data_IF_381350686588
#
_entry.id   IF_381350686588
#
_cell.length_a   1.000
_cell.length_b   1.000
_cell.length_c   1.000
_cell.angle_alpha   90.00
_cell.angle_beta   90.00
_cell.angle_gamma   90.00
#
_symmetry.space_group_name_H-M   'P 1'
#
loop_
_entity.id
_entity.type
_entity.pdbx_description
1 polymer ?
#
# COMPACT_ATOMS: atom_id res chain seq x y z
N UNK A 1 -5.47 -29.00 10.19
CA UNK A 1 -4.62 -28.59 10.10
C UNK A 1 -4.49 -27.17 9.77
N UNK A 2 -3.95 -26.54 11.15
CA UNK A 2 -3.27 -25.32 11.04
C UNK A 2 -2.86 -24.56 10.10
N UNK A 3 -3.55 -24.12 9.05
CA UNK A 3 -2.79 -23.47 7.88
C UNK A 3 -1.34 -22.62 7.60
N UNK A 4 -0.14 -23.41 7.81
CA UNK A 4 1.12 -22.43 7.82
C UNK A 4 1.15 -21.28 6.64
N UNK A 5 0.97 -19.67 7.48
CA UNK A 5 1.35 -18.89 7.32
C UNK A 5 2.22 -18.56 6.47
N UNK A 6 1.71 -18.95 4.97
CA UNK A 6 2.88 -18.68 3.68
C UNK A 6 3.25 -17.13 3.61
N UNK A 7 4.44 -16.95 4.15
CA UNK A 7 5.25 -15.05 4.36
C UNK A 7 5.22 -15.67 2.73
N UNK A 8 4.59 -14.59 2.54
CA UNK A 8 4.23 -14.13 0.56
C UNK A 8 5.58 -13.11 0.63
N UNK A 9 5.90 -12.04 1.30
CA UNK A 9 6.51 -10.79 1.39
C UNK A 9 7.51 -10.58 2.14
N UNK A 10 8.46 -11.73 2.54
CA UNK A 10 9.53 -11.75 3.14
C UNK A 10 10.89 -11.60 2.86
N UNK A 11 11.14 -11.39 1.86
CA UNK A 11 12.22 -11.42 0.81
C UNK A 11 12.29 -10.59 0.28
N UNK A 12 13.26 -9.33 0.27
CA UNK A 12 13.59 -8.66 -0.65
C UNK A 12 13.18 -8.48 -2.05
N UNK A 13 12.93 -9.40 -2.82
CA UNK A 13 12.84 -9.47 -3.80
C UNK A 13 11.50 -9.82 -4.64
N UNK A 14 10.51 -10.68 -3.27
CA UNK A 14 9.19 -10.21 -3.35
C UNK A 14 8.55 -9.20 -3.40
N UNK A 15 9.14 -8.07 -2.55
CA UNK A 15 8.45 -6.95 -2.14
C UNK A 15 8.59 -6.03 -3.41
N UNK A 16 10.25 -5.99 -3.59
CA UNK A 16 10.52 -5.66 -4.94
C UNK A 16 9.38 -5.73 -6.43
N UNK A 17 9.39 -6.97 -6.58
CA UNK A 17 8.74 -8.05 -7.73
C UNK A 17 7.15 -6.82 -7.59
N UNK A 18 6.79 -7.33 -6.42
CA UNK A 18 5.31 -6.50 -6.11
C UNK A 18 4.72 -5.45 -6.54
N UNK A 19 6.13 -4.38 -6.20
CA UNK A 19 6.37 -3.11 -6.83
C UNK A 19 5.85 -2.73 -8.16
N UNK A 20 6.73 -3.75 -9.06
CA UNK A 20 7.43 -3.81 -10.51
C UNK A 20 5.62 -4.11 -10.85
N UNK A 21 5.29 -5.00 -10.23
CA UNK A 21 3.90 -5.26 -10.63
C UNK A 21 3.00 -4.01 -10.86
N UNK A 22 3.14 -3.66 -9.68
CA UNK A 22 2.00 -2.50 -9.62
C UNK A 22 2.34 -1.35 -10.88
N UNK A 23 3.54 -1.02 -10.78
CA UNK A 23 3.59 -0.09 -11.83
C UNK A 23 3.37 -0.72 -13.24
N UNK A 24 3.70 -1.91 -13.59
CA UNK A 24 3.55 -2.44 -15.01
C UNK A 24 1.88 -2.87 -15.25
N UNK A 25 1.26 -2.91 -14.13
CA UNK A 25 -0.52 -2.61 -14.20
C UNK A 25 -0.89 -1.27 -14.27
N UNK A 26 -0.49 -0.78 -14.15
CA UNK A 26 -0.93 1.01 -13.88
C UNK A 26 -0.66 1.69 -15.40
N UNK A 27 0.19 0.71 -15.88
CA UNK A 27 0.95 1.33 -17.58
C UNK A 27 -0.28 0.83 -18.21
N UNK A 28 -1.17 -0.63 -17.91
CA UNK A 28 -1.97 -1.13 -18.79
C UNK A 28 -3.31 -1.17 -18.70
N UNK A 29 -3.60 -0.75 -17.56
CA UNK A 29 -5.14 -0.25 -17.11
C UNK A 29 -4.78 0.94 -15.61
N UNK A 30 -4.70 1.84 -16.36
CA UNK A 30 -4.67 3.25 -15.65
C UNK A 30 -5.48 3.16 -13.87
N UNK A 31 -4.70 3.69 -13.20
CA UNK A 31 -5.19 4.07 -12.19
C UNK A 31 -4.38 4.66 -11.11
N UNK A 32 -4.49 5.57 -9.96
CA UNK A 32 -3.55 6.52 -9.27
C UNK A 32 -3.52 5.63 -7.92
N UNK A 33 -2.73 5.37 -7.33
CA UNK A 33 -2.09 5.06 -5.88
C UNK A 33 -1.68 6.05 -5.39
N UNK A 34 -2.11 6.36 -3.95
CA UNK A 34 -2.28 7.28 -3.26
C UNK A 34 -1.05 7.04 -2.07
N UNK A 35 -1.42 5.58 -1.69
CA UNK A 35 -0.27 4.74 -0.95
C UNK A 35 -0.12 3.47 -1.36
N UNK A 36 0.81 2.75 -0.34
CA UNK A 36 0.62 1.27 -0.25
C UNK A 36 1.53 1.08 1.06
N UNK A 37 1.64 -0.12 1.29
CA UNK A 37 2.10 -0.87 2.34
C UNK A 37 2.07 -2.70 2.22
N UNK A 38 3.37 -2.30 2.13
CA UNK A 38 3.52 -4.03 1.75
C UNK A 38 4.08 -5.01 2.96
N UNK A 39 3.25 -5.83 3.71
CA UNK A 39 3.81 -6.22 4.88
C UNK A 39 3.44 -7.74 4.46
N UNK A 40 4.64 -8.25 5.50
CA UNK A 40 4.95 -9.89 5.49
C UNK A 40 4.00 -10.75 4.72
N UNK A 41 2.36 -10.56 5.25
CA UNK A 41 1.45 -11.39 4.92
C UNK A 41 0.14 -11.05 4.56
N UNK A 42 0.32 -9.38 3.75
CA UNK A 42 -0.43 -8.93 3.20
C UNK A 42 -0.62 -7.58 2.63
N UNK A 43 -1.30 -6.35 2.49
CA UNK A 43 -1.09 -5.33 1.41
C UNK A 43 -1.91 -4.49 1.87
N UNK A 44 -1.56 -3.30 1.81
CA UNK A 44 -2.48 -2.40 2.22
C UNK A 44 -2.67 -1.44 1.00
N UNK A 45 -3.31 -0.94 0.14
CA UNK A 45 -3.41 -0.09 -1.05
C UNK A 45 -4.45 1.23 -1.19
N UNK A 46 -4.20 1.99 -1.27
CA UNK A 46 -5.02 3.67 -1.23
C UNK A 46 -5.12 3.83 -2.53
N UNK A 47 -6.21 3.37 -3.34
CA UNK A 47 -5.82 3.33 -5.27
C UNK A 47 -7.41 3.92 -5.07
N UNK A 48 -7.27 4.80 -6.56
CA UNK A 48 -8.28 5.68 -7.35
C UNK A 48 -8.14 4.93 -8.51
N UNK A 49 -9.59 4.23 -8.80
CA UNK A 49 -9.91 4.06 -10.08
C UNK A 49 -10.18 4.74 -11.10
N UNK A 50 -9.50 4.65 -12.53
CA UNK A 50 -10.25 5.02 -13.25
C UNK A 50 -11.22 4.98 -14.22
N UNK A 51 -10.84 3.87 -15.68
CA UNK A 51 -11.66 3.70 -16.48
C UNK A 51 -11.97 1.96 -16.30
N UNK A 52 -11.04 1.26 -15.47
CA UNK A 52 -11.34 0.01 -15.16
C UNK A 52 -11.89 -0.38 -13.92
N UNK A 53 -12.47 -1.26 -13.82
CA UNK A 53 -13.57 -1.58 -12.16
C UNK A 53 -12.36 -1.93 -11.52
N UNK A 54 -12.38 -1.94 -9.79
CA UNK A 54 -11.40 -2.04 -8.95
C UNK A 54 -10.90 -3.35 -8.87
N UNK A 55 -12.25 -4.53 -9.25
CA UNK A 55 -11.48 -5.87 -9.40
C UNK A 55 -11.18 -6.21 -10.62
N UNK A 56 -11.47 -5.92 -11.54
CA UNK A 56 -10.09 -5.91 -12.45
C UNK A 56 -8.98 -5.44 -12.77
N UNK A 57 -8.85 -4.19 -11.95
CA UNK A 57 -7.09 -4.06 -11.51
C UNK A 57 -6.48 -5.05 -10.34
N UNK A 58 -7.47 -5.37 -9.66
CA UNK A 58 -7.21 -6.12 -8.75
C UNK A 58 -6.75 -7.70 -9.22
N UNK A 59 -7.68 -8.15 -10.02
CA UNK A 59 -7.11 -9.21 -10.47
C UNK A 59 -6.03 -9.47 -11.69
N UNK A 60 -5.75 -7.88 -11.96
CA UNK A 60 -4.33 -7.75 -13.11
C UNK A 60 -2.87 -7.85 -11.93
N UNK A 61 -3.43 -7.05 -10.80
CA UNK A 61 -1.92 -7.00 -9.78
C UNK A 61 -1.79 -8.60 -9.32
N UNK A 62 -3.11 -9.13 -8.79
CA UNK A 62 -3.05 -10.55 -8.11
C UNK A 62 -2.60 -11.43 -9.39
N UNK A 63 -2.95 -11.53 -10.50
CA UNK A 63 -3.05 -12.79 -11.24
C UNK A 63 -1.21 -12.89 -11.72
N UNK A 64 -0.80 -11.29 -12.05
CA UNK A 64 0.80 -11.53 -11.93
C UNK A 64 1.58 -11.86 -11.57
N UNK A 65 1.07 -11.57 -10.11
CA UNK A 65 2.15 -11.63 -9.05
C UNK A 65 1.92 -13.06 -8.56
N UNK A 66 0.89 -13.67 -8.46
CA UNK A 66 0.62 -15.20 -8.22
C UNK A 66 1.88 -16.24 -9.35
N UNK A 67 1.23 -15.68 -10.22
CA UNK A 67 1.96 -16.16 -11.43
C UNK A 67 3.39 -16.29 -11.51
N UNK A 68 4.03 -15.05 -11.12
CA UNK A 68 5.44 -15.00 -11.05
C UNK A 68 6.03 -15.76 -9.38
N UNK A 69 5.31 -15.85 -8.44
CA UNK A 69 5.63 -16.39 -6.93
C UNK A 69 5.71 -18.07 -7.08
N UNK A 70 4.39 -18.45 -8.02
CA UNK A 70 4.57 -19.87 -7.93
C UNK A 70 5.44 -20.40 -9.22
N UNK A 71 5.63 -19.76 -10.29
CA UNK A 71 6.48 -20.28 -11.06
C UNK A 71 8.39 -20.10 -10.18
N UNK A 72 8.63 -18.93 -9.17
CA UNK A 72 9.85 -18.55 -8.96
C UNK A 72 9.75 -19.91 -7.99
N UNK A 73 8.83 -20.49 -7.18
CA UNK A 73 8.85 -21.14 -5.64
C UNK A 73 8.46 -22.81 -6.70
N UNK A 74 8.43 -22.69 -7.83
CA UNK A 74 8.06 -24.45 -8.23
C UNK A 74 6.19 -24.30 -6.97
N UNK A 75 5.52 -23.93 -6.88
CA UNK A 75 4.23 -23.89 -6.67
C UNK A 75 3.10 -23.91 -7.47
N UNK A 76 1.99 -24.60 -7.00
CA UNK A 76 1.02 -24.44 -7.69
C UNK A 76 -0.24 -24.05 -6.87
N UNK A 77 -1.28 -23.32 -7.50
CA UNK A 77 -2.37 -23.53 -7.07
C UNK A 77 -2.53 -21.71 -6.11
N UNK A 78 -3.50 -21.74 -5.47
CA UNK A 78 -3.99 -19.88 -4.88
C UNK A 78 -2.72 -19.83 -4.20
N UNK A 79 -2.25 -18.75 -4.05
CA UNK A 79 -1.18 -17.86 -2.88
C UNK A 79 -1.99 -16.79 -1.96
N UNK A 80 -2.99 -16.43 -2.02
CA UNK A 80 -3.76 -14.99 -1.62
C UNK A 80 -4.39 -16.15 -0.84
N UNK A 81 -4.64 -16.40 0.17
CA UNK A 81 -6.33 -16.87 0.94
C UNK A 81 -7.48 -16.29 0.57
N UNK A 82 -7.69 -14.78 0.72
CA UNK A 82 -9.04 -14.81 0.31
C UNK A 82 -8.58 -13.85 -0.67
N UNK A 83 -10.18 -13.24 -1.17
CA UNK A 83 -10.34 -12.29 -1.90
C UNK A 83 -10.25 -11.09 -1.23
N UNK A 84 -9.56 -9.94 -2.09
CA UNK A 84 -9.61 -8.50 -1.96
C UNK A 84 -10.60 -8.28 -0.72
N UNK A 85 -10.26 -6.87 0.36
CA UNK A 85 -11.33 -6.55 0.90
C UNK A 85 -10.70 -4.59 0.07
N UNK A 86 -12.44 -3.80 -0.06
CA UNK A 86 -12.45 -2.37 -0.48
C UNK A 86 -13.29 -2.06 0.39
N UNK A 87 -13.24 -0.73 0.94
CA UNK A 87 -14.08 0.39 1.47
C UNK A 87 -13.99 1.37 0.50
N UNK A 88 -14.70 2.34 0.67
CA UNK A 88 -15.14 3.43 -0.38
C UNK A 88 -14.51 4.88 0.47
N UNK A 89 -13.60 5.47 0.11
CA UNK A 89 -13.09 6.86 0.52
C UNK A 89 -14.17 8.00 0.23
N UNK A 90 -14.47 8.42 1.08
CA UNK A 90 -16.03 9.20 0.58
C UNK A 90 -15.95 10.86 0.33
N UNK A 91 -14.29 11.17 1.11
CA UNK A 91 -13.89 12.87 1.28
C UNK A 91 -12.86 12.78 1.95
N UNK A 92 -12.00 13.85 2.12
CA UNK A 92 -10.80 14.07 2.16
C UNK A 92 -10.68 13.69 3.90
N UNK A 93 -11.33 14.14 4.48
CA UNK A 93 -10.47 13.41 6.00
C UNK A 93 -10.43 12.22 6.13
N UNK A 94 -10.96 11.51 5.64
CA UNK A 94 -10.98 9.48 5.78
C UNK A 94 -10.01 9.47 4.70
N UNK A 95 -9.90 10.25 3.30
CA UNK A 95 -8.51 9.62 3.10
C UNK A 95 -7.50 9.61 3.22
N UNK A 96 -7.49 11.31 4.37
CA UNK A 96 -6.17 11.73 5.56
C UNK A 96 -5.75 10.00 5.99
N UNK A 97 -7.00 10.09 6.65
CA UNK A 97 -7.19 9.04 7.93
C UNK A 97 -6.52 7.79 7.19
N UNK A 98 -7.05 7.01 6.12
CA UNK A 98 -6.82 5.90 5.62
C UNK A 98 -4.87 6.07 5.25
N UNK A 99 -5.18 6.99 4.54
CA UNK A 99 -3.56 7.65 4.51
C UNK A 99 -2.38 7.35 5.13
N UNK A 100 -2.89 8.05 6.53
CA UNK A 100 -1.77 7.18 7.88
C UNK A 100 -1.87 6.37 8.33
N UNK A 101 -3.25 5.49 8.13
CA UNK A 101 -3.07 4.16 8.34
C UNK A 101 -2.55 3.23 8.29
N UNK A 102 -2.17 3.65 6.27
CA UNK A 102 -1.26 2.38 5.80
C UNK A 102 -0.20 2.81 6.22
N UNK A 103 0.46 3.75 6.16
CA UNK A 103 1.71 3.87 6.69
C UNK A 103 2.48 3.95 8.05
N UNK A 104 1.21 3.99 8.94
CA UNK A 104 1.49 3.71 10.44
C UNK A 104 0.74 1.96 10.67
N UNK A 105 0.78 0.89 9.72
CA UNK A 105 0.78 -0.39 9.96
C UNK A 105 1.97 -1.25 10.23
N UNK A 106 2.90 -0.84 10.26
CA UNK A 106 4.36 -1.70 10.51
C UNK A 106 4.63 -1.55 11.74
N UNK A 107 4.32 0.38 12.36
CA UNK A 107 4.56 0.72 13.61
C UNK A 107 3.50 -0.59 14.02
N UNK A 108 1.94 -0.24 14.25
CA UNK A 108 1.49 -1.14 14.66
C UNK A 108 1.43 -2.50 14.97
N UNK A 109 2.00 -2.85 13.79
CA UNK A 109 2.53 -4.57 13.95
C UNK A 109 3.80 -4.45 14.59
N UNK A 110 4.55 -3.88 15.22
CA UNK A 110 5.58 -3.43 15.56
C UNK A 110 7.09 -3.90 15.00
N UNK A 111 6.85 -3.82 14.02
CA UNK A 111 7.81 -4.49 12.88
C UNK A 111 9.23 -3.06 12.96
N UNK A 112 8.66 -1.94 13.08
CA UNK A 112 9.51 -0.29 12.72
C UNK A 112 8.94 0.37 14.35
N UNK A 113 9.72 1.46 15.01
CA UNK A 113 9.13 2.15 15.44
C UNK A 113 8.70 3.60 14.85
N UNK A 114 8.51 3.67 14.01
CA UNK A 114 8.38 4.44 12.99
C UNK A 114 8.17 4.29 11.34
N UNK A 115 6.73 4.44 11.36
CA UNK A 115 6.56 4.27 9.74
C UNK A 115 6.94 4.52 8.84
N UNK A 116 7.94 5.76 8.76
CA UNK A 116 8.86 6.24 8.15
C UNK A 116 10.48 5.27 7.74
N UNK A 117 10.64 4.59 8.74
CA UNK A 117 11.82 3.51 8.61
C UNK A 117 11.57 2.55 8.34
N UNK A 118 10.14 1.83 7.51
CA UNK A 118 9.84 1.11 6.67
C UNK A 118 9.91 1.14 5.29
N UNK A 119 10.79 0.82 4.70
CA UNK A 119 11.27 0.67 2.95
C UNK A 119 10.21 -0.07 2.54
N UNK A 120 8.96 -0.53 2.87
CA UNK A 120 8.78 -1.19 1.76
C UNK A 120 7.14 -0.70 1.85
N UNK A 121 6.68 0.38 1.86
CA UNK A 121 5.77 1.35 2.46
C UNK A 121 5.96 2.40 1.18
N UNK A 122 5.22 3.74 0.84
CA UNK A 122 4.98 4.84 0.41
C UNK A 122 5.45 5.82 1.09
N UNK A 123 5.51 5.92 2.30
CA UNK A 123 5.81 6.99 3.24
C UNK A 123 7.10 8.34 2.93
N UNK A 124 7.96 7.71 2.17
CA UNK A 124 8.50 8.02 1.60
C UNK A 124 8.85 9.28 0.65
N UNK A 125 7.35 8.67 -0.55
CA UNK A 125 6.97 9.75 -1.49
C UNK A 125 6.48 11.24 -0.80
N UNK A 126 5.94 11.21 0.52
CA UNK A 126 4.79 11.65 0.65
C UNK A 126 6.61 13.07 1.87
N UNK A 127 7.83 12.27 2.03
CA UNK A 127 8.65 13.16 2.92
C UNK A 127 9.77 13.55 2.45
N UNK A 128 9.93 13.14 1.40
CA UNK A 128 11.29 13.27 0.54
C UNK A 128 11.03 14.98 -0.02
N UNK A 129 12.18 15.46 -0.42
CA UNK A 129 12.26 16.87 -0.32
C UNK A 129 12.08 16.76 -1.74
N UNK A 130 12.70 15.65 -2.59
CA UNK A 130 12.67 15.56 -3.90
C UNK A 130 11.49 14.93 -4.87
N UNK A 131 11.03 15.31 -5.72
CA UNK A 131 10.11 15.05 -6.42
C UNK A 131 10.35 14.08 -7.21
N UNK A 132 9.89 12.56 -7.23
CA UNK A 132 10.40 11.56 -8.26
C UNK A 132 9.44 11.71 -9.40
N UNK A 133 9.99 12.40 -10.16
CA UNK A 133 8.95 12.80 -11.89
C UNK A 133 8.46 11.15 -12.25
N UNK A 134 8.79 10.21 -12.10
CA UNK A 134 8.18 8.94 -11.88
C UNK A 134 7.88 7.84 -10.61
N UNK A 135 7.31 8.70 -9.53
CA UNK A 135 6.55 7.92 -9.05
C UNK A 135 5.77 6.91 -9.03
N UNK A 136 5.72 5.58 -8.34
CA UNK A 136 4.42 4.54 -8.75
C UNK A 136 3.22 5.23 -8.01
N UNK A 137 3.44 6.57 -6.72
CA UNK A 137 2.23 7.31 -6.74
C UNK A 137 1.98 8.46 -6.65
N UNK A 138 1.23 8.73 -6.75
CA UNK A 138 0.63 10.12 -6.51
C UNK A 138 0.25 11.52 -4.99
N UNK A 139 1.04 12.00 -4.77
CA UNK A 139 0.89 12.53 -3.39
C UNK A 139 0.25 13.82 -3.71
N UNK A 140 -0.01 14.82 -4.95
CA UNK A 140 -0.79 15.62 -5.27
C UNK A 140 -2.09 15.65 -4.23
N UNK A 141 -3.32 14.63 -4.17
CA UNK A 141 -4.15 15.16 -3.17
C UNK A 141 -3.76 14.80 -1.89
N UNK A 142 -3.01 14.21 -1.64
CA UNK A 142 -2.53 14.18 0.09
C UNK A 142 -1.87 15.79 0.72
N UNK A 143 -1.03 16.02 -0.36
CA UNK A 143 -0.53 17.57 -0.39
C UNK A 143 -1.42 18.61 -0.46
N UNK A 144 -2.08 18.51 -1.38
CA UNK A 144 -3.54 19.34 -1.56
C UNK A 144 -4.39 19.46 -0.05
N UNK A 145 -4.87 18.75 0.01
CA UNK A 145 -5.36 18.54 1.34
C UNK A 145 -5.00 19.37 2.52
N UNK A 146 -4.12 19.04 2.58
CA UNK A 146 -3.12 19.55 4.35
C UNK A 146 -2.71 20.82 3.31
N UNK A 147 -2.77 21.46 2.45
CA UNK A 147 -2.05 22.68 1.98
C UNK A 147 -0.21 22.37 2.19
N UNK A 148 0.22 21.76 1.73
CA UNK A 148 1.43 21.25 1.81
C UNK A 148 2.34 20.07 2.78
N UNK A 149 3.28 19.98 2.39
CA UNK A 149 4.42 18.56 2.91
C UNK A 149 4.59 18.69 4.31
N UNK A 150 4.47 20.15 4.78
CA UNK A 150 4.90 20.37 6.56
C UNK A 150 3.50 20.29 7.31
N UNK A 151 2.03 20.49 6.58
CA UNK A 151 1.25 20.37 8.01
C UNK A 151 1.38 19.19 8.13
N UNK A 152 1.15 17.79 6.46
CA UNK A 152 0.83 16.45 6.30
C UNK A 152 1.76 15.60 7.34
N UNK A 153 3.32 15.90 7.14
CA UNK A 153 4.15 15.32 8.07
C UNK A 153 3.75 15.66 9.62
N UNK A 154 3.26 16.76 10.15
CA UNK A 154 2.88 16.75 11.44
C UNK A 154 1.35 15.56 11.38
N UNK A 155 0.33 16.04 10.27
CA UNK A 155 -0.61 14.71 11.12
C UNK A 155 -0.41 13.53 10.62
N UNK A 156 0.60 13.09 10.18
CA UNK A 156 0.91 11.78 10.16
C UNK A 156 1.82 11.31 11.39
N UNK A 157 2.43 11.82 11.62
CA UNK A 157 3.52 11.32 12.89
C UNK A 157 2.41 11.90 14.11
N UNK A 158 1.85 13.26 14.27
CA UNK A 158 0.82 12.96 15.48
C UNK A 158 0.05 11.96 16.12
N UNK A 159 0.32 11.06 16.57
CA UNK A 159 -0.45 10.11 17.38
C UNK A 159 -1.54 10.89 18.21
N UNK A 160 -2.52 11.75 18.07
CA UNK A 160 -3.45 11.70 19.83
C UNK A 160 -3.53 10.69 19.82
N UNK A 161 -3.17 10.14 21.17
CA UNK A 161 -3.35 9.16 22.32
C UNK A 161 -5.04 9.64 22.41
N UNK A 162 -6.11 9.82 21.79
CA UNK A 162 -7.37 9.71 22.03
C UNK A 162 -7.62 8.34 22.10
N UNK A 163 -7.47 7.68 23.72
CA UNK A 163 -8.07 6.07 23.84
C UNK A 163 -9.87 6.90 24.11
N UNK A 164 -10.20 6.30 23.01
CA UNK A 164 -11.50 5.87 22.88
C UNK A 164 -11.67 4.58 24.09
N UNK A 165 -12.51 4.87 25.11
CA UNK A 165 -12.57 3.59 25.99
C UNK A 165 -13.79 3.11 25.69
N UNK A 166 -14.04 2.01 24.88
CA UNK A 166 -15.56 1.21 24.86
C UNK A 166 -15.56 0.11 25.85
#
# INVERSE_FOLDING_TARGET
MAGVSISIFHMHENLSRYSEVLSSVQKKAPFVLHAYCLMDNHIHLLLQKLDEPLGGIMKRIGTSYVYWFNRKYERVGHLFQARFRSEVVEDDSYFLTVLRYIHQNPTRAQMVDLGGDYPWNSYAAYTSAVQQDKALVDTSLGLAIMEGREPLLRFMINQTMIAALT
#
